data_IF_970713026312
#
_entry.id   IF_970713026312
#
_cell.length_a   1.000
_cell.length_b   1.000
_cell.length_c   1.000
_cell.angle_alpha   90.00
_cell.angle_beta   90.00
_cell.angle_gamma   90.00
#
_symmetry.space_group_name_H-M   'P 1'
#
loop_
_entity.id
_entity.type
_entity.pdbx_description
1 polymer ?
#
# COMPACT_ATOMS: atom_id res chain seq x y z
N UNK A 1 9.62 -0.61 -7.60
CA UNK A 1 9.08 -0.81 -6.16
C UNK A 1 8.48 -2.16 -6.35
N UNK A 2 9.72 -2.99 -5.42
CA UNK A 2 8.90 -4.41 -5.21
C UNK A 2 8.10 -4.55 -4.29
N UNK A 3 7.81 -3.47 -3.56
CA UNK A 3 6.69 -3.48 -2.43
C UNK A 3 5.65 -4.30 -2.13
N UNK A 4 5.22 -4.55 -3.18
CA UNK A 4 4.23 -5.37 -3.51
C UNK A 4 4.54 -6.77 -3.82
N UNK A 5 5.34 -6.95 -4.23
CA UNK A 5 5.87 -8.63 -4.62
C UNK A 5 5.24 -9.87 -3.65
N UNK A 6 4.78 -10.77 -4.39
CA UNK A 6 4.14 -11.89 -3.62
C UNK A 6 2.74 -11.26 -2.88
N UNK A 7 2.47 -10.16 -2.75
CA UNK A 7 1.42 -9.81 -2.28
C UNK A 7 0.04 -10.49 -2.88
N UNK A 8 -1.15 -10.80 -2.75
CA UNK A 8 -1.85 -11.74 -3.92
C UNK A 8 -3.38 -10.22 -3.66
N UNK A 9 -3.84 -10.29 -5.35
CA UNK A 9 -5.03 -9.34 -5.20
C UNK A 9 -6.49 -9.84 -4.36
N UNK A 10 -6.59 -9.35 -3.45
CA UNK A 10 -7.88 -9.09 -2.60
C UNK A 10 -7.39 -9.70 -0.92
N UNK A 11 -6.31 -9.49 -1.17
CA UNK A 11 -5.48 -9.92 0.58
C UNK A 11 -6.12 -8.93 1.46
N UNK A 12 -5.93 -9.07 2.59
CA UNK A 12 -6.72 -8.38 3.88
C UNK A 12 -5.74 -7.46 4.44
N UNK A 13 -5.78 -6.35 4.59
CA UNK A 13 -5.23 -5.28 5.58
C UNK A 13 -5.56 -4.50 6.20
N UNK A 14 -5.20 -3.80 6.87
CA UNK A 14 -5.84 -3.03 8.41
C UNK A 14 -5.84 -1.73 8.15
N UNK A 15 -7.13 -1.01 7.61
CA UNK A 15 -7.62 0.33 7.63
C UNK A 15 -8.09 1.01 8.96
N UNK A 16 -7.45 2.21 9.24
CA UNK A 16 -8.60 3.39 10.40
C UNK A 16 -8.42 4.48 10.24
N UNK A 17 -9.17 5.08 9.00
CA UNK A 17 -9.42 6.53 9.01
C UNK A 17 -10.32 6.89 8.01
N UNK A 18 -10.86 8.12 8.13
CA UNK A 18 -12.05 9.01 8.12
C UNK A 18 -11.75 9.53 6.84
N UNK A 19 -10.65 9.86 6.03
CA UNK A 19 -10.32 10.72 4.67
C UNK A 19 -9.08 9.30 4.49
N UNK A 20 -9.05 9.64 2.48
CA UNK A 20 -8.40 9.94 1.82
C UNK A 20 -7.86 10.66 1.21
N UNK A 21 -6.72 10.07 0.26
CA UNK A 21 -5.93 11.10 -0.24
C UNK A 21 -7.43 10.54 -2.05
N UNK A 22 -6.59 12.11 -2.34
CA UNK A 22 -7.91 12.18 -4.51
C UNK A 22 -6.26 12.29 -4.78
N UNK A 23 -5.39 12.00 -5.29
CA UNK A 23 -3.92 12.34 -5.80
C UNK A 23 -4.76 13.20 -7.27
N UNK A 24 -3.80 14.10 -7.79
CA UNK A 24 -4.65 14.94 -9.15
C UNK A 24 -3.25 14.15 -9.97
N UNK A 25 -3.01 13.21 -9.97
CA UNK A 25 -2.17 12.10 -11.12
C UNK A 25 -2.43 10.84 -10.72
N UNK A 26 -3.71 9.91 -11.26
CA UNK A 26 -3.92 8.70 -10.76
C UNK A 26 -2.95 7.49 -11.33
N UNK A 27 -2.18 7.73 -11.72
CA UNK A 27 -0.45 7.36 -12.16
C UNK A 27 0.29 7.11 -10.80
N UNK A 28 0.22 7.99 -9.79
CA UNK A 28 0.56 7.33 -8.72
C UNK A 28 -0.22 6.06 -7.81
N UNK A 29 -1.36 5.73 -8.26
CA UNK A 29 -1.98 4.38 -7.19
C UNK A 29 -1.94 3.42 -7.92
N UNK A 30 -1.00 2.27 -6.85
CA UNK A 30 -0.51 1.20 -7.55
C UNK A 30 -1.41 0.22 -6.92
N UNK A 31 -2.25 0.12 -5.85
CA UNK A 31 -3.46 -0.42 -5.45
C UNK A 31 -4.40 0.40 -4.80
N UNK A 32 -5.50 -0.25 -5.09
CA UNK A 32 -6.80 0.31 -4.40
C UNK A 32 -7.93 -0.89 -3.63
N UNK A 33 -8.72 -0.36 -3.38
CA UNK A 33 -9.41 -0.75 -2.32
C UNK A 33 -10.90 -0.19 -2.15
N UNK A 34 -12.00 -1.56 -2.40
CA UNK A 34 -13.79 -0.75 -2.56
C UNK A 34 -14.09 -0.84 -0.77
N UNK A 35 -14.45 0.79 -0.56
CA UNK A 35 -14.98 0.91 0.70
C UNK A 35 -16.38 1.80 0.85
N UNK A 36 -16.86 1.64 -0.32
CA UNK A 36 -18.42 1.58 -1.17
C UNK A 36 -17.67 2.90 -2.35
N UNK A 37 -16.72 3.03 -2.12
CA UNK A 37 -15.95 4.07 -2.95
C UNK A 37 -14.49 3.76 -3.36
N UNK A 38 -14.11 3.83 -4.19
CA UNK A 38 -12.53 3.60 -4.55
C UNK A 38 -11.38 4.31 -3.79
N UNK A 39 -10.74 3.76 -3.03
CA UNK A 39 -9.85 4.21 -1.77
C UNK A 39 -8.31 3.81 -2.36
N UNK A 40 -7.64 4.64 -2.88
CA UNK A 40 -6.26 4.51 -2.81
C UNK A 40 -5.24 3.76 -1.77
N UNK A 41 -5.22 2.65 -1.81
CA UNK A 41 -4.49 1.69 -0.53
C UNK A 41 -2.84 1.74 -0.53
N UNK A 42 -2.13 1.95 -1.92
CA UNK A 42 -1.00 2.30 -1.75
C UNK A 42 -0.42 3.02 -2.82
N UNK A 43 0.65 4.35 -2.74
CA UNK A 43 0.89 5.03 -3.90
C UNK A 43 2.11 5.08 -3.76
N UNK A 44 2.81 5.24 -5.25
CA UNK A 44 4.19 5.73 -5.04
C UNK A 44 4.43 6.28 -6.21
N UNK A 45 5.92 6.88 -5.88
CA UNK A 45 6.33 8.04 -6.83
C UNK A 45 7.41 8.17 -6.33
N UNK A 46 9.04 7.60 -7.42
CA UNK A 46 10.04 7.29 -7.59
C UNK A 46 10.64 6.39 -6.16
N UNK A 47 11.19 6.93 -5.12
CA UNK A 47 11.67 5.87 -4.14
C UNK A 47 10.54 6.34 -2.52
N UNK A 48 9.43 7.20 -3.03
CA UNK A 48 8.34 7.52 -1.93
C UNK A 48 7.14 6.15 -1.94
N UNK A 49 6.83 5.88 -1.03
CA UNK A 49 6.13 4.57 -0.91
C UNK A 49 4.99 5.15 0.32
N UNK A 50 3.74 4.96 -0.30
CA UNK A 50 2.61 5.43 0.96
C UNK A 50 1.98 4.84 0.97
N UNK A 51 1.36 4.20 2.18
CA UNK A 51 0.21 3.31 2.47
C UNK A 51 -0.77 4.19 3.33
N UNK A 52 -2.36 3.98 2.91
CA UNK A 52 -3.33 4.20 3.56
C UNK A 52 -3.30 3.24 4.96
N UNK A 53 -3.51 1.98 4.50
CA UNK A 53 -3.76 0.68 5.80
C UNK A 53 -1.91 1.37 6.87
N UNK A 54 -2.24 0.33 7.96
CA UNK A 54 -1.48 -0.08 8.78
C UNK A 54 -0.40 -1.30 8.34
N UNK A 55 1.07 -1.67 7.47
CA UNK A 55 1.44 -2.88 7.15
C UNK A 55 1.66 -3.58 8.68
N UNK A 56 2.16 -2.37 9.63
CA UNK A 56 2.40 -3.33 11.31
C UNK A 56 1.20 -3.81 11.45
N UNK A 57 0.32 -3.54 11.30
CA UNK A 57 -1.28 -4.06 12.11
C UNK A 57 -1.74 -5.37 10.99
N UNK A 58 -1.26 -6.05 10.23
CA UNK A 58 -1.55 -6.23 8.55
C UNK A 58 -1.10 -8.05 8.55
N UNK A 59 -1.15 -8.24 9.73
CA UNK A 59 -0.56 -9.90 10.36
C UNK A 59 0.40 -10.15 9.08
N UNK A 60 0.62 -11.54 8.43
CA UNK A 60 1.62 -11.81 7.49
C UNK A 60 1.80 -11.17 6.03
N UNK A 61 0.43 -10.32 5.49
CA UNK A 61 0.50 -9.59 4.00
C UNK A 61 1.79 -8.14 4.43
N UNK A 62 1.38 -8.00 5.66
CA UNK A 62 1.99 -6.45 6.16
C UNK A 62 3.42 -6.92 6.10
N UNK A 63 3.74 -7.95 7.30
CA UNK A 63 4.86 -8.48 7.57
C UNK A 63 5.67 -8.59 6.21
N UNK A 64 5.47 -8.80 4.84
CA UNK A 64 5.86 -9.29 3.80
C UNK A 64 6.04 -7.72 3.09
N UNK A 65 5.51 -6.97 2.91
CA UNK A 65 5.44 -5.48 2.59
C UNK A 65 6.34 -4.55 3.41
N UNK A 66 6.66 -4.64 4.67
CA UNK A 66 8.03 -4.56 5.40
C UNK A 66 9.18 -5.05 5.17
N UNK A 67 8.94 -6.59 4.98
CA UNK A 67 10.51 -6.69 4.36
C UNK A 67 10.45 -6.62 2.76
N UNK A 68 9.65 -6.17 2.09
CA UNK A 68 10.18 -5.69 0.33
C UNK A 68 10.41 -4.68 0.84
N UNK A 69 10.04 -3.59 1.29
CA UNK A 69 10.40 -2.26 1.90
C UNK A 69 12.09 -2.01 2.23
N UNK A 70 11.89 -2.72 3.34
CA UNK A 70 13.45 -3.09 3.82
C UNK A 70 14.56 -3.10 2.84
N UNK A 71 14.41 -3.94 1.88
CA UNK A 71 15.13 -4.54 0.52
C UNK A 71 15.30 -3.59 -0.44
N UNK A 72 14.25 -2.70 -0.72
CA UNK A 72 14.32 -1.26 -1.92
C UNK A 72 14.79 -0.12 -1.16
N UNK A 73 15.01 -0.43 0.36
CA UNK A 73 16.00 1.04 1.23
C UNK A 73 17.55 0.36 1.15
N UNK A 74 17.96 -0.58 0.89
CA UNK A 74 19.43 -1.38 0.40
C UNK A 74 20.24 -0.98 -0.86
N UNK A 75 19.15 -0.94 -1.84
CA UNK A 75 19.46 -0.39 -3.26
C UNK A 75 20.10 1.36 -3.44
#
# INVERSE_FOLDING_TARGET
SNFLDGVKNGSWVYFVHSYRIKPKNAGLIVAETDYGIKVPAVIEQKNFIGTQFHPEKSGEVGSLMIRNFLSECKK
#
